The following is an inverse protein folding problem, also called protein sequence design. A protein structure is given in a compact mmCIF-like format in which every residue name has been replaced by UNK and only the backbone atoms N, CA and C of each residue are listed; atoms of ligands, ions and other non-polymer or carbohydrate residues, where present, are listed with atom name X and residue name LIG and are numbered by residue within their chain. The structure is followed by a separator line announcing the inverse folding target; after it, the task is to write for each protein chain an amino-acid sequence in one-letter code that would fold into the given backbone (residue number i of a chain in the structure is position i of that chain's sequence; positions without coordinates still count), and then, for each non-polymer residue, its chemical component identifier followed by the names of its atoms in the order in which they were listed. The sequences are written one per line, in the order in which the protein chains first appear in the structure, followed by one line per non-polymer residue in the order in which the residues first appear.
data_IF_808476078507
#
_entry.id   IF_808476078507
#
_cell.length_a   1.000
_cell.length_b   1.000
_cell.length_c   1.000
_cell.angle_alpha   90.00
_cell.angle_beta   90.00
_cell.angle_gamma   90.00
#
_symmetry.space_group_name_H-M   'P 1'
#
loop_
_entity.id
_entity.type
_entity.pdbx_description
1 polymer ?
#
# COMPACT_ATOMS: atom_id res chain seq x y z
N UNK A 1 -25.62 64.03 -15.31
CA UNK A 1 -25.86 64.91 -15.91
C UNK A 1 -27.10 65.03 -15.70
N UNK A 2 -27.57 66.29 -14.71
CA UNK A 2 -29.26 66.94 -14.47
C UNK A 2 -30.11 65.73 -13.87
N UNK A 3 -30.60 66.54 -12.86
CA UNK A 3 -32.06 67.66 -12.45
C UNK A 3 -32.93 66.81 -12.06
N UNK A 4 -33.55 67.39 -10.64
CA UNK A 4 -34.43 67.88 -10.32
C UNK A 4 -36.08 67.40 -10.18
N UNK A 5 -36.57 67.23 -9.16
CA UNK A 5 -37.68 67.71 -8.93
C UNK A 5 -39.32 67.49 -9.51
N UNK A 6 -40.03 66.88 -8.38
CA UNK A 6 -41.79 66.29 -8.61
C UNK A 6 -42.29 66.40 -7.15
N UNK A 7 -42.65 67.36 -6.67
CA UNK A 7 -43.68 67.05 -5.08
C UNK A 7 -44.91 67.26 -5.58
N UNK A 8 -45.84 66.17 -4.59
CA UNK A 8 -47.30 66.52 -4.29
C UNK A 8 -48.14 66.26 -4.95
N UNK A 9 -48.70 65.16 -4.57
CA UNK A 9 -50.31 65.40 -3.72
C UNK A 9 -51.17 64.52 -3.16
N UNK A 10 -51.92 64.92 -1.70
CA UNK A 10 -52.37 64.31 -0.56
C UNK A 10 -53.42 63.57 -1.29
N UNK A 11 -54.16 61.98 -0.78
CA UNK A 11 -55.27 61.72 -0.36
C UNK A 11 -55.91 60.75 0.52
N UNK A 12 -55.67 61.52 1.61
CA UNK A 12 -56.08 60.96 3.09
C UNK A 12 -57.50 60.24 2.64
N UNK A 13 -57.91 58.76 2.87
CA UNK A 13 -58.99 58.32 3.36
C UNK A 13 -59.30 57.11 4.69
N UNK A 14 -59.76 57.81 5.58
CA UNK A 14 -59.81 57.47 6.77
C UNK A 14 -60.92 56.02 7.10
N UNK A 15 -59.87 55.32 7.73
CA UNK A 15 -60.38 54.21 9.03
C UNK A 15 -60.89 52.64 8.39
N UNK A 16 -60.85 51.51 9.29
CA UNK A 16 -60.18 51.55 10.52
C UNK A 16 -58.97 50.51 11.27
N UNK A 17 -58.90 51.26 12.65
CA UNK A 17 -57.66 50.86 13.36
C UNK A 17 -57.99 48.94 13.34
N UNK A 18 -56.76 48.61 12.56
CA UNK A 18 -56.58 47.11 12.83
C UNK A 18 -55.05 47.11 13.82
N UNK A 19 -55.75 47.41 15.00
CA UNK A 19 -54.18 46.98 16.48
C UNK A 19 -53.06 46.31 15.96
N UNK A 20 -52.36 47.48 15.46
CA UNK A 20 -51.15 46.69 15.67
C UNK A 20 -50.27 46.38 17.25
N UNK A 21 -50.88 45.05 17.32
CA UNK A 21 -50.15 44.52 18.37
C UNK A 21 -49.16 44.82 18.72
N UNK A 22 -48.90 45.66 19.32
CA UNK A 22 -47.50 45.63 19.94
C UNK A 22 -47.03 44.51 20.71
N UNK A 23 -45.73 44.06 20.27
CA UNK A 23 -45.37 43.01 21.04
C UNK A 23 -44.67 42.92 21.96
N UNK A 24 -45.49 42.71 23.08
CA UNK A 24 -45.37 43.22 24.14
C UNK A 24 -43.38 43.43 24.68
N UNK A 25 -42.99 44.32 25.33
CA UNK A 25 -41.94 45.06 25.51
C UNK A 25 -41.32 44.22 26.35
N UNK A 26 -40.08 43.28 25.74
CA UNK A 26 -39.12 42.07 26.41
C UNK A 26 -39.35 42.76 28.34
N UNK A 27 -39.72 42.02 28.69
CA UNK A 27 -39.26 41.73 30.49
C UNK A 27 -38.22 41.94 31.08
N UNK A 28 -37.70 42.63 31.97
CA UNK A 28 -36.39 42.62 32.49
C UNK A 28 -36.34 40.76 32.87
N UNK A 29 -37.30 40.08 33.33
CA UNK A 29 -37.20 38.77 33.64
C UNK A 29 -37.22 37.89 32.00
N UNK A 30 -37.20 38.37 31.16
CA UNK A 30 -37.05 37.56 30.22
C UNK A 30 -35.65 37.79 29.80
N UNK A 31 -34.79 39.00 30.06
CA UNK A 31 -33.20 39.38 29.76
C UNK A 31 -32.90 38.55 30.85
N UNK A 32 -32.96 38.99 32.19
CA UNK A 32 -32.49 37.76 32.71
C UNK A 32 -32.55 36.15 32.65
N UNK A 33 -33.58 36.00 32.37
CA UNK A 33 -33.59 34.48 32.05
C UNK A 33 -32.98 34.10 30.61
N UNK A 34 -32.63 34.70 29.64
CA UNK A 34 -31.76 34.48 28.79
C UNK A 34 -30.41 34.91 28.87
N UNK A 35 -30.38 35.55 29.69
CA UNK A 35 -28.41 35.53 30.67
C UNK A 35 -28.19 34.11 30.93
N UNK A 36 -29.50 33.75 31.91
CA UNK A 36 -28.75 32.33 32.67
C UNK A 36 -28.69 31.75 31.57
N UNK A 37 -29.92 31.47 30.73
CA UNK A 37 -29.49 30.61 29.29
C UNK A 37 -27.74 30.39 28.93
N UNK A 38 -27.45 31.63 28.55
CA UNK A 38 -26.34 32.18 28.33
C UNK A 38 -25.54 31.24 29.26
N UNK A 39 -25.26 31.98 30.23
CA UNK A 39 -24.40 31.23 31.19
C UNK A 39 -24.26 29.59 31.83
N UNK A 40 -25.71 28.96 31.71
CA UNK A 40 -25.51 27.95 31.43
C UNK A 40 -25.30 27.30 29.80
N UNK A 41 -25.64 27.68 28.95
CA UNK A 41 -24.67 27.21 28.04
C UNK A 41 -23.31 26.98 27.77
N UNK A 42 -22.88 28.80 28.09
CA UNK A 42 -21.38 28.67 28.40
C UNK A 42 -20.52 27.32 29.29
N UNK A 43 -21.20 27.43 29.83
CA UNK A 43 -21.16 26.19 31.46
C UNK A 43 -20.73 25.21 30.85
N UNK A 44 -22.06 24.40 29.72
CA UNK A 44 -21.63 23.77 29.50
C UNK A 44 -21.27 23.29 28.27
N UNK A 45 -20.49 24.19 27.58
CA UNK A 45 -19.72 24.70 26.46
C UNK A 45 -18.29 24.59 26.77
N UNK A 46 -18.03 25.02 28.27
CA UNK A 46 -16.74 25.26 28.84
C UNK A 46 -16.28 23.41 29.32
N UNK A 47 -17.17 22.96 29.94
CA UNK A 47 -17.31 21.22 30.32
C UNK A 47 -17.28 20.60 28.96
N UNK A 48 -17.56 20.78 27.92
CA UNK A 48 -17.74 20.12 26.87
C UNK A 48 -15.75 20.50 25.94
N UNK A 49 -15.32 21.65 26.25
CA UNK A 49 -14.18 21.62 25.83
C UNK A 49 -13.41 20.70 26.67
N UNK A 50 -13.64 21.07 27.56
CA UNK A 50 -12.47 19.68 28.83
C UNK A 50 -12.44 18.74 28.60
N UNK A 51 -13.44 17.66 27.94
CA UNK A 51 -14.00 16.55 27.58
C UNK A 51 -13.21 16.84 25.71
N UNK A 52 -13.23 17.90 25.19
CA UNK A 52 -12.70 17.67 23.82
C UNK A 52 -11.48 17.71 24.37
N UNK A 53 -10.49 18.41 25.04
CA UNK A 53 -9.01 17.94 25.36
C UNK A 53 -8.73 16.87 25.56
N UNK A 54 -8.85 15.89 26.74
CA UNK A 54 -8.96 14.25 26.79
C UNK A 54 -9.31 13.51 25.38
N UNK A 55 -9.87 14.00 25.22
CA UNK A 55 -9.98 13.13 23.11
C UNK A 55 -9.29 13.68 22.06
N UNK A 56 -8.83 14.87 22.31
CA UNK A 56 -7.36 15.14 21.19
C UNK A 56 -6.64 14.32 21.88
N UNK A 57 -5.92 14.26 23.18
CA UNK A 57 -5.06 12.96 24.09
C UNK A 57 -5.13 11.71 22.70
N UNK A 58 -6.31 11.41 23.46
CA UNK A 58 -7.10 10.05 22.66
C UNK A 58 -6.42 9.78 21.03
N UNK A 59 -6.82 11.16 19.88
CA UNK A 59 -6.70 11.37 18.93
C UNK A 59 -4.91 11.53 18.62
N UNK A 60 -4.43 12.11 19.61
CA UNK A 60 -2.50 12.28 19.18
C UNK A 60 -1.96 10.83 19.18
N UNK A 61 -2.58 9.58 19.81
CA UNK A 61 -2.64 8.22 20.14
C UNK A 61 -3.15 7.56 19.08
N UNK A 62 -3.70 8.00 18.61
CA UNK A 62 -4.34 7.51 17.01
C UNK A 62 -3.39 7.40 16.13
N UNK A 63 -3.27 8.73 16.10
CA UNK A 63 -2.29 9.29 15.01
C UNK A 63 -1.01 8.66 14.92
N UNK A 64 -0.06 8.51 16.39
CA UNK A 64 1.44 7.84 16.13
C UNK A 64 0.85 6.45 16.45
N UNK A 65 -0.27 5.71 16.25
CA UNK A 65 -0.54 4.27 16.10
C UNK A 65 -0.36 3.99 14.67
N UNK A 66 -1.48 5.04 14.00
CA UNK A 66 -1.68 4.84 12.74
C UNK A 66 -0.10 5.14 11.92
N UNK A 67 0.28 6.28 12.19
CA UNK A 67 1.75 6.65 11.58
C UNK A 67 2.57 5.19 11.43
N UNK A 68 2.68 4.52 12.63
CA UNK A 68 3.53 3.26 12.89
C UNK A 68 3.28 2.71 12.01
N UNK A 69 1.59 2.16 12.28
CA UNK A 69 1.70 0.77 11.47
C UNK A 69 1.24 1.90 9.90
N UNK A 70 1.56 2.40 9.50
CA UNK A 70 1.67 2.73 8.52
C UNK A 70 3.51 2.48 7.56
N UNK A 71 4.14 3.10 8.70
CA UNK A 71 5.71 2.85 8.45
C UNK A 71 6.06 0.93 8.05
N UNK A 72 5.32 0.49 9.23
CA UNK A 72 5.05 -1.06 9.01
C UNK A 72 5.18 -1.73 7.33
N UNK A 73 3.86 -0.98 7.27
CA UNK A 73 3.21 -1.48 5.77
C UNK A 73 4.69 -0.64 4.92
N UNK A 74 4.71 0.22 4.41
CA UNK A 74 5.48 0.47 3.81
C UNK A 74 6.63 -0.07 3.69
N UNK A 75 7.37 -0.49 5.09
CA UNK A 75 8.69 -1.49 4.81
C UNK A 75 8.17 -2.93 4.58
N UNK A 76 7.25 -3.64 4.94
CA UNK A 76 6.48 -4.62 4.48
C UNK A 76 6.80 -4.42 2.43
N UNK A 77 5.89 -3.42 2.30
CA UNK A 77 5.96 -3.62 0.59
C UNK A 77 7.45 -3.72 0.08
N UNK A 78 8.23 -2.19 0.65
CA UNK A 78 9.93 -2.42 0.72
C UNK A 78 10.43 -4.02 0.66
N UNK A 79 10.77 -4.65 1.46
CA UNK A 79 10.97 -6.03 1.76
C UNK A 79 10.23 -7.03 0.79
N UNK A 80 8.93 -6.62 0.24
CA UNK A 80 8.17 -7.62 -0.93
C UNK A 80 8.75 -7.59 -2.30
N UNK A 81 9.59 -6.02 -2.67
CA UNK A 81 10.07 -5.17 -3.78
C UNK A 81 11.43 -6.48 -3.95
N UNK A 82 12.02 -6.34 -2.88
CA UNK A 82 13.73 -6.92 -2.44
C UNK A 82 13.51 -8.81 -3.03
N UNK A 83 12.17 -9.19 -1.91
CA UNK A 83 12.08 -10.68 -2.21
C UNK A 83 11.57 -10.73 -3.74
N UNK A 84 10.99 -10.18 -4.08
CA UNK A 84 10.52 -10.02 -5.73
C UNK A 84 11.67 -9.85 -6.39
N UNK A 85 12.66 -9.41 -6.50
CA UNK A 85 13.95 -9.51 -7.34
C UNK A 85 14.88 -10.35 -7.17
N UNK A 86 14.70 -10.88 -5.73
CA UNK A 86 15.42 -11.88 -5.72
C UNK A 86 15.29 -13.29 -6.35
N UNK A 87 13.98 -13.28 -6.34
CA UNK A 87 13.25 -14.95 -6.90
C UNK A 87 13.75 -14.28 -8.51
N UNK A 88 13.63 -13.37 -8.86
CA UNK A 88 13.31 -12.90 -10.42
C UNK A 88 15.11 -13.26 -11.03
N UNK A 89 15.69 -12.66 -9.71
CA UNK A 89 17.05 -13.33 -10.59
C UNK A 89 17.58 -14.83 -10.31
N UNK A 90 17.09 -15.53 -9.02
CA UNK A 90 17.34 -16.73 -8.98
C UNK A 90 16.80 -17.53 -10.10
N UNK A 91 15.23 -17.18 -10.15
CA UNK A 91 14.53 -17.62 -11.17
C UNK A 91 15.77 -17.41 -12.59
N UNK A 92 15.68 -16.97 -13.05
CA UNK A 92 16.95 -16.71 -14.24
C UNK A 92 18.03 -17.13 -14.13
N UNK A 93 18.83 -17.68 -13.04
CA UNK A 93 20.01 -18.70 -12.60
C UNK A 93 19.57 -19.57 -13.09
N UNK A 94 18.29 -20.48 -12.67
CA UNK A 94 17.74 -21.59 -13.05
C UNK A 94 18.11 -21.77 -14.01
N UNK A 95 17.19 -21.23 -14.87
CA UNK A 95 16.83 -21.27 -16.54
C UNK A 95 18.10 -21.39 -17.50
N UNK A 96 19.40 -20.72 -16.82
CA UNK A 96 20.20 -20.36 -17.56
C UNK A 96 21.43 -21.89 -17.12
N UNK A 97 20.82 -22.45 -15.65
CA UNK A 97 21.03 -23.48 -15.23
C UNK A 97 20.65 -24.72 -15.64
N UNK A 98 19.47 -24.86 -16.47
CA UNK A 98 18.62 -25.84 -17.14
C UNK A 98 18.88 -25.87 -18.43
N UNK A 99 19.24 -25.25 -19.24
CA UNK A 99 19.88 -24.93 -20.29
C UNK A 99 20.91 -25.30 -20.55
N UNK A 100 22.13 -25.10 -19.93
CA UNK A 100 23.28 -25.78 -19.44
C UNK A 100 23.45 -27.31 -19.33
N UNK A 101 22.29 -27.63 -18.45
CA UNK A 101 22.28 -29.21 -18.55
C UNK A 101 21.93 -29.79 -19.79
N UNK A 102 20.26 -29.20 -19.95
CA UNK A 102 19.80 -30.00 -21.50
C UNK A 102 21.23 -29.48 -22.54
N UNK A 103 22.11 -28.79 -22.58
CA UNK A 103 23.04 -28.59 -23.35
C UNK A 103 23.93 -30.10 -23.46
N UNK A 104 24.31 -30.46 -22.51
CA UNK A 104 25.54 -31.01 -21.77
C UNK A 104 24.45 -32.88 -22.34
N UNK A 105 23.35 -32.98 -21.81
CA UNK A 105 22.42 -33.72 -21.98
C UNK A 105 22.63 -34.36 -23.67
N UNK A 106 22.55 -32.99 -24.89
CA UNK A 106 22.41 -33.12 -25.83
C UNK A 106 23.68 -33.88 -26.63
N UNK A 107 24.96 -33.13 -25.81
CA UNK A 107 26.39 -33.78 -26.04
C UNK A 107 26.68 -35.24 -25.95
N UNK A 108 26.37 -35.78 -24.95
CA UNK A 108 26.10 -37.21 -24.09
C UNK A 108 25.33 -37.91 -25.40
N UNK A 109 24.13 -37.16 -25.29
CA UNK A 109 23.38 -37.98 -26.08
C UNK A 109 24.25 -37.97 -27.79
N UNK A 110 24.79 -37.21 -28.16
CA UNK A 110 25.46 -37.36 -29.56
C UNK A 110 26.40 -38.38 -29.43
N UNK A 111 27.21 -38.23 -28.44
CA UNK A 111 28.32 -39.42 -28.05
C UNK A 111 28.24 -40.26 -27.55
N UNK A 112 27.00 -40.90 -27.26
CA UNK A 112 26.06 -42.39 -26.86
C UNK A 112 25.96 -43.10 -28.23
N UNK A 113 25.12 -42.19 -28.99
CA UNK A 113 25.10 -42.33 -31.13
C UNK A 113 26.35 -42.70 -31.67
N UNK A 114 27.37 -42.46 -31.41
CA UNK A 114 28.78 -42.21 -31.91
C UNK A 114 28.99 -43.57 -31.81
N UNK A 115 29.82 -43.92 -30.30
CA UNK A 115 29.91 -45.14 -29.76
C UNK A 115 28.98 -46.07 -29.66
N UNK A 116 27.43 -46.07 -30.07
CA UNK A 116 26.60 -47.21 -30.36
C UNK A 116 27.26 -47.62 -32.20
N UNK A 117 27.33 -46.61 -32.92
CA UNK A 117 27.61 -46.82 -33.98
C UNK A 117 28.98 -47.09 -34.64
N UNK A 118 29.92 -47.00 -33.60
CA UNK A 118 31.09 -47.70 -33.85
C UNK A 118 31.32 -48.96 -33.59
N UNK A 119 30.85 -48.79 -32.19
CA UNK A 119 31.00 -49.94 -31.20
C UNK A 119 30.48 -50.97 -31.62
N UNK A 120 29.01 -51.23 -32.83
CA UNK A 120 28.21 -51.54 -33.13
C UNK A 120 28.82 -53.07 -34.51
N UNK A 121 30.10 -52.53 -34.71
CA UNK A 121 30.71 -53.16 -35.44
C UNK A 121 32.01 -53.69 -35.93
N UNK A 122 32.35 -55.41 -36.40
CA UNK A 122 33.13 -55.90 -36.23
C UNK A 122 34.92 -54.74 -36.47
N UNK A 123 34.44 -53.91 -37.32
CA UNK A 123 34.90 -52.74 -38.09
C UNK A 123 35.70 -51.55 -37.36
N UNK A 124 35.57 -51.55 -36.19
CA UNK A 124 36.45 -50.56 -35.74
C UNK A 124 37.91 -51.49 -35.20
N UNK A 125 37.62 -52.07 -33.98
CA UNK A 125 38.60 -52.69 -34.11
C UNK A 125 39.23 -53.83 -35.03
N UNK A 126 38.42 -53.96 -36.38
CA UNK A 126 39.27 -54.35 -37.27
C UNK A 126 40.41 -53.33 -37.77
N UNK A 127 39.64 -52.34 -38.55
CA UNK A 127 40.48 -51.29 -38.27
C UNK A 127 41.96 -50.74 -37.40
N UNK A 128 41.63 -51.12 -36.31
CA UNK A 128 43.04 -50.60 -35.39
C UNK A 128 44.22 -52.21 -35.60
N UNK A 129 43.06 -53.59 -35.97
CA UNK A 129 43.61 -54.43 -36.11
C UNK A 129 44.94 -54.90 -37.60
N UNK A 130 44.12 -53.39 -38.36
CA UNK A 130 44.55 -53.82 -40.17
C UNK A 130 45.45 -52.48 -39.82
N UNK A 131 46.06 -51.96 -39.29
CA UNK A 131 46.72 -50.80 -39.24
C UNK A 131 47.97 -50.61 -40.37
N UNK A 132 48.19 -49.92 -40.95
CA UNK A 132 49.07 -49.97 -42.30
C UNK A 132 50.49 -50.15 -42.02
N UNK A 133 50.94 -49.99 -40.50
CA UNK A 133 51.90 -50.21 -39.85
C UNK A 133 52.03 -49.38 -38.65
N UNK A 134 53.00 -49.51 -37.89
CA UNK A 134 53.33 -49.14 -36.50
C UNK A 134 52.63 -47.77 -36.16
N UNK A 135 53.40 -46.42 -37.30
CA UNK A 135 53.06 -45.52 -36.80
C UNK A 135 51.44 -44.91 -37.32
N UNK A 136 50.65 -46.03 -37.94
CA UNK A 136 49.20 -45.48 -38.00
C UNK A 136 48.64 -45.94 -37.20
N UNK A 137 48.77 -47.31 -36.56
CA UNK A 137 48.06 -47.80 -34.84
C UNK A 137 48.17 -46.85 -33.61
N UNK A 138 50.09 -46.28 -34.41
CA UNK A 138 49.94 -44.79 -32.97
C UNK A 138 49.05 -44.09 -33.03
N UNK A 139 49.33 -43.24 -34.14
CA UNK A 139 48.09 -42.19 -34.82
C UNK A 139 46.66 -42.48 -33.92
N UNK A 140 46.37 -43.54 -34.91
CA UNK A 140 44.64 -44.41 -33.70
C UNK A 140 44.66 -44.09 -32.72
N UNK A 141 45.58 -44.71 -31.65
CA UNK A 141 45.43 -44.64 -30.51
C UNK A 141 45.86 -43.30 -29.91
N UNK A 142 46.08 -42.47 -30.34
CA UNK A 142 46.57 -41.40 -29.72
C UNK A 142 44.84 -40.85 -30.06
N UNK A 143 44.13 -40.91 -31.88
CA UNK A 143 42.95 -40.10 -32.00
C UNK A 143 41.64 -40.91 -30.91
N UNK A 144 41.87 -42.06 -30.66
CA UNK A 144 40.99 -42.68 -29.53
C UNK A 144 41.02 -42.19 -28.08
N UNK A 145 42.21 -42.22 -28.00
CA UNK A 145 43.10 -41.88 -26.78
C UNK A 145 41.99 -40.26 -26.05
N UNK A 146 42.47 -39.06 -27.24
CA UNK A 146 41.72 -38.13 -27.56
C UNK A 146 40.45 -37.88 -27.36
N UNK A 147 39.40 -39.07 -28.38
CA UNK A 147 38.39 -39.35 -28.02
C UNK A 147 37.61 -39.54 -27.13
N UNK A 148 38.55 -41.00 -25.73
CA UNK A 148 38.18 -40.83 -24.76
C UNK A 148 37.93 -39.64 -24.08
N UNK A 149 38.94 -39.11 -23.62
CA UNK A 149 39.63 -37.72 -22.79
C UNK A 149 38.20 -36.53 -23.10
N UNK A 150 38.46 -36.54 -24.34
CA UNK A 150 37.07 -35.44 -24.86
C UNK A 150 35.35 -35.81 -24.27
N UNK A 151 35.23 -37.25 -24.16
CA UNK A 151 33.88 -37.88 -23.55
C UNK A 151 33.99 -37.43 -22.12
N UNK A 152 35.15 -37.88 -21.27
CA UNK A 152 35.12 -37.71 -20.16
C UNK A 152 34.62 -36.28 -19.92
N UNK A 153 35.69 -35.54 -20.40
CA UNK A 153 35.43 -34.05 -19.82
C UNK A 153 34.05 -33.36 -20.57
N UNK A 154 33.47 -33.93 -21.04
CA UNK A 154 31.93 -33.68 -21.80
C UNK A 154 30.93 -34.39 -20.72
N UNK A 155 31.36 -35.02 -19.99
CA UNK A 155 30.59 -36.17 -18.70
C UNK A 155 30.81 -35.39 -17.62
N UNK A 156 31.84 -35.06 -17.26
CA UNK A 156 32.30 -34.29 -16.19
C UNK A 156 31.54 -32.84 -16.35
N UNK A 157 31.59 -31.87 -17.44
CA UNK A 157 31.27 -30.61 -17.94
C UNK A 157 29.33 -30.82 -17.12
N UNK A 158 28.97 -32.10 -17.90
CA UNK A 158 27.51 -32.53 -17.70
C UNK A 158 27.03 -32.72 -16.32
N UNK A 159 27.48 -33.49 -15.58
CA UNK A 159 27.20 -33.31 -13.97
C UNK A 159 27.76 -32.49 -13.39
N UNK A 160 28.22 -31.29 -13.96
CA UNK A 160 28.60 -29.89 -13.21
C UNK A 160 27.85 -29.34 -13.52
N UNK A 161 27.06 -29.08 -14.65
CA UNK A 161 25.80 -28.46 -15.03
C UNK A 161 24.33 -29.05 -14.19
N UNK A 162 24.40 -30.33 -13.90
CA UNK A 162 23.29 -31.03 -13.12
C UNK A 162 23.82 -30.57 -11.70
N UNK A 163 24.57 -30.45 -10.71
CA UNK A 163 25.05 -29.68 -9.86
C UNK A 163 24.29 -28.51 -9.49
N UNK A 164 25.02 -27.58 -10.36
CA UNK A 164 24.84 -26.18 -10.54
C UNK A 164 23.38 -26.08 -10.83
N UNK A 165 22.30 -26.64 -11.37
CA UNK A 165 20.96 -26.55 -11.66
C UNK A 165 19.84 -26.94 -10.57
N UNK A 166 20.58 -28.13 -9.48
CA UNK A 166 19.95 -28.37 -8.70
C UNK A 166 20.52 -27.57 -7.75
N UNK A 167 20.93 -26.94 -7.52
CA UNK A 167 21.56 -25.66 -6.54
C UNK A 167 20.51 -24.55 -7.01
N UNK A 168 20.78 -23.98 -8.51
CA UNK A 168 19.74 -23.14 -8.60
C UNK A 168 18.19 -23.65 -8.68
N UNK A 169 17.88 -24.50 -8.61
CA UNK A 169 16.41 -25.04 -8.06
C UNK A 169 15.97 -24.97 -6.83
N UNK A 170 17.06 -25.24 -6.09
CA UNK A 170 16.84 -25.04 -4.59
C UNK A 170 16.98 -23.65 -4.14
N UNK A 171 17.87 -22.46 -4.81
CA UNK A 171 17.74 -21.27 -4.65
C UNK A 171 16.47 -20.39 -5.02
N UNK A 172 16.14 -20.75 -6.01
CA UNK A 172 14.72 -20.35 -7.05
C UNK A 172 13.18 -20.71 -6.22
N UNK A 173 13.31 -21.82 -5.71
CA UNK A 173 12.51 -22.07 -4.69
C UNK A 173 12.04 -21.18 -3.46
N UNK A 174 13.44 -21.70 -2.54
CA UNK A 174 13.31 -20.78 -1.55
C UNK A 174 13.05 -19.11 -1.17
N UNK A 175 13.81 -18.96 -2.72
CA UNK A 175 13.16 -17.30 -3.26
C UNK A 175 12.32 -16.75 -3.70
N UNK A 176 11.28 -17.60 -4.44
CA UNK A 176 9.89 -17.90 -4.07
C UNK A 176 8.54 -17.89 -3.04
N UNK A 177 9.21 -18.79 -2.11
CA UNK A 177 8.40 -18.92 -0.27
C UNK A 177 9.20 -17.95 0.41
N UNK A 178 10.22 -16.91 -0.02
CA UNK A 178 10.63 -15.95 0.82
C UNK A 178 9.43 -14.57 0.28
N UNK A 179 9.48 -14.96 -1.30
CA UNK A 179 8.19 -13.73 -2.09
C UNK A 179 7.40 -14.15 -0.96
N UNK A 180 6.32 -15.28 -1.25
CA UNK A 180 5.11 -15.34 -0.83
C UNK A 180 4.97 -15.28 0.25
N UNK A 181 6.17 -15.59 1.86
CA UNK A 181 5.69 -14.97 2.83
C UNK A 181 5.98 -13.47 3.31
N UNK A 182 6.45 -12.51 2.49
CA UNK A 182 6.63 -11.12 2.39
C UNK A 182 5.00 -10.70 1.77
N UNK A 183 4.51 -11.42 0.51
CA UNK A 183 2.91 -11.32 0.35
C UNK A 183 2.18 -10.98 0.81
N UNK A 184 2.06 -12.12 1.64
CA UNK A 184 1.20 -12.12 3.26
C UNK A 184 1.38 -11.24 4.12
N UNK A 185 3.13 -10.80 4.47
CA UNK A 185 2.94 -9.93 5.67
C UNK A 185 2.68 -8.84 4.85
N UNK A 186 2.70 -8.12 3.53
CA UNK A 186 2.38 -6.94 3.24
C UNK A 186 0.49 -7.17 3.21
N UNK A 187 -0.34 -7.99 2.90
CA UNK A 187 -1.73 -8.05 3.39
C UNK A 187 -1.46 -7.81 4.46
N UNK A 188 -1.03 -8.45 5.66
CA UNK A 188 -1.72 -8.29 7.12
C UNK A 188 -1.16 -6.94 7.58
N UNK A 189 -0.34 -6.50 7.09
CA UNK A 189 0.27 -4.78 7.55
C UNK A 189 -0.73 -3.55 6.84
N UNK A 190 -1.15 -4.39 5.79
CA UNK A 190 -1.80 -3.55 5.00
C UNK A 190 -3.56 -3.32 6.31
N UNK A 191 -3.66 -4.61 6.43
CA UNK A 191 -4.95 -4.35 7.23
C UNK A 191 -4.60 -3.99 8.38
N UNK A 192 -4.07 -4.45 8.85
CA UNK A 192 -3.56 -3.42 10.27
C UNK A 192 -3.49 -1.89 10.53
N UNK A 193 -2.67 -1.02 9.32
CA UNK A 193 -2.61 -0.03 8.82
C UNK A 193 -3.96 0.97 8.27
N UNK A 194 -4.80 0.14 7.86
CA UNK A 194 -5.88 0.69 7.18
C UNK A 194 -7.59 0.59 8.33
N UNK A 195 -7.33 -0.34 9.44
CA UNK A 195 -7.86 -0.42 10.61
C UNK A 195 -7.48 0.54 11.29
N UNK A 196 -6.24 0.78 11.43
CA UNK A 196 -5.60 2.03 12.61
C UNK A 196 -5.99 3.60 12.21
N UNK A 197 -5.93 3.67 10.94
CA UNK A 197 -6.53 4.70 9.77
C UNK A 197 -8.34 4.87 10.19
N UNK A 198 -8.79 3.72 9.92
CA UNK A 198 -10.23 3.53 10.58
C UNK A 198 -10.60 4.16 12.05
N UNK A 199 -10.14 4.30 12.66
CA UNK A 199 -9.86 4.40 14.39
C UNK A 199 -9.84 5.70 14.50
N UNK A 200 -8.82 6.51 13.71
CA UNK A 200 -8.16 7.15 14.03
C UNK A 200 -9.48 8.40 13.20
N UNK A 201 -10.05 8.23 11.88
CA UNK A 201 -10.94 9.00 11.02
C UNK A 201 -12.26 8.78 11.91
N UNK A 202 -12.52 7.78 12.86
CA UNK A 202 -14.12 7.80 13.46
C UNK A 202 -13.90 8.81 14.91
N UNK A 203 -12.48 8.95 15.64
CA UNK A 203 -12.22 9.70 16.36
C UNK A 203 -12.33 11.30 15.98
N UNK A 204 -11.57 11.71 14.72
CA UNK A 204 -11.66 12.76 14.23
C UNK A 204 -13.03 13.30 13.91
N UNK A 205 -14.04 12.33 13.29
CA UNK A 205 -15.54 12.50 12.73
C UNK A 205 -16.07 13.15 14.55
N UNK A 206 -15.73 12.02 15.24
CA UNK A 206 -17.28 11.98 17.00
C UNK A 206 -16.08 13.48 17.00
N UNK A 207 -14.77 14.33 17.46
CA UNK A 207 -14.62 15.30 17.80
C UNK A 207 -15.07 16.49 16.39
N UNK A 208 -15.16 16.39 15.36
CA UNK A 208 -15.92 17.71 14.73
C UNK A 208 -16.97 17.59 15.00
N UNK A 209 -17.84 16.75 15.07
CA UNK A 209 -19.26 16.73 15.44
C UNK A 209 -19.54 17.60 16.73
N UNK A 210 -19.10 16.98 17.77
CA UNK A 210 -19.10 18.07 18.82
C UNK A 210 -18.61 19.21 18.80
N UNK A 211 -17.41 19.80 18.26
CA UNK A 211 -16.98 20.94 17.85
C UNK A 211 -18.01 22.07 17.15
N UNK A 212 -18.80 21.10 16.05
CA UNK A 212 -20.14 21.78 15.70
C UNK A 212 -21.27 22.00 16.37
N UNK A 213 -21.58 20.89 17.09
CA UNK A 213 -22.60 21.37 17.79
C UNK A 213 -22.24 22.40 18.74
N UNK A 214 -21.57 22.23 19.81
CA UNK A 214 -21.30 23.74 20.87
C UNK A 214 -21.05 24.90 20.12
N UNK A 215 -20.64 25.54 19.22
CA UNK A 215 -20.40 26.22 18.13
C UNK A 215 -21.60 26.73 17.89
N UNK A 216 -22.71 25.88 17.35
CA UNK A 216 -24.00 26.14 17.24
C UNK A 216 -24.91 26.77 17.89
N UNK A 217 -24.64 25.65 18.96
CA UNK A 217 -25.54 25.66 20.57
C UNK A 217 -25.14 27.49 21.14
N UNK A 218 -23.95 27.67 21.16
CA UNK A 218 -23.57 28.65 21.48
C UNK A 218 -23.81 30.17 20.98
N UNK A 219 -23.65 29.95 19.49
CA UNK A 219 -24.20 31.05 18.55
C UNK A 219 -25.86 31.48 18.69
N UNK A 220 -26.55 30.31 18.57
CA UNK A 220 -28.05 30.53 18.81
C UNK A 220 -28.41 31.33 20.13
N UNK A 221 -27.99 30.55 21.11
CA UNK A 221 -27.48 31.79 23.13
C UNK A 221 -27.27 32.66 22.85
N UNK A 222 -26.18 33.62 22.09
CA UNK A 222 -25.40 34.78 22.00
C UNK A 222 -26.70 35.73 21.12
N UNK A 223 -27.12 35.38 20.05
CA UNK A 223 -28.05 36.03 19.30
C UNK A 223 -29.04 36.28 19.94
N UNK A 224 -29.56 35.24 20.23
CA UNK A 224 -31.02 34.91 21.57
C UNK A 224 -31.02 36.11 22.18
N UNK A 225 -30.16 36.41 23.28
CA UNK A 225 -29.40 37.70 24.18
C UNK A 225 -29.67 38.72 23.67
N UNK A 226 -28.62 39.40 22.40
CA UNK A 226 -28.55 39.98 22.08
C UNK A 226 -29.57 40.83 20.75
N UNK A 227 -30.58 40.30 20.28
CA UNK A 227 -32.03 40.01 20.27
C UNK A 227 -33.11 40.73 20.79
N UNK A 228 -32.61 40.16 22.14
CA UNK A 228 -33.82 40.93 23.27
C UNK A 228 -33.02 42.31 23.96
N UNK A 229 -31.75 42.31 23.97
CA UNK A 229 -31.25 43.78 24.38
C UNK A 229 -31.22 44.73 23.28
N UNK A 230 -31.39 44.35 22.04
CA UNK A 230 -31.69 45.47 21.14
C UNK A 230 -32.68 45.58 21.25
N UNK A 231 -34.36 44.66 21.20
CA UNK A 231 -35.62 44.99 21.47
C UNK A 231 -35.81 45.72 22.77
N UNK A 232 -35.26 45.83 23.26
CA UNK A 232 -35.15 46.76 24.44
C UNK A 232 -34.51 47.91 24.42
N UNK A 233 -33.34 48.15 23.69
CA UNK A 233 -32.76 49.84 23.61
C UNK A 233 -33.94 50.19 22.81
N UNK A 234 -34.80 50.14 21.65
CA UNK A 234 -35.33 50.62 20.66
C UNK A 234 -36.87 50.55 21.10
N UNK A 235 -37.26 50.23 22.06
CA UNK A 235 -38.64 50.75 23.15
C UNK A 235 -38.93 51.17 23.89
#
# INVERSE_FOLDING_TARGET
MNKKIISLVLVMTLMPSTAIAATPKPTQAQIDAAKKVEAEKKAAADAAAKKLNSAKKTLRQLTDIATAKRRLYIAAQNELKEKTKKAEIAMKHLQSAQASVSSGKRTIGKLAVNAYVMGGGFTDLDSLLHADGPQDLADRLNALDALGDNNSKALDRFKSAEVVATAAQKEADLAKQAQAAATVKVAAAKKEADEAAAMQKEEVDKLQAVQDKLAKELAVAQKKRLTLEQQRQIA
#
